data_IF_347896798386
#
_entry.id   IF_347896798386
#
_cell.length_a   1.000
_cell.length_b   1.000
_cell.length_c   1.000
_cell.angle_alpha   90.00
_cell.angle_beta   90.00
_cell.angle_gamma   90.00
#
_symmetry.space_group_name_H-M   'P 1'
#
loop_
_entity.id
_entity.type
_entity.pdbx_description
1 polymer ?
#
# COMPACT_ATOMS: atom_id res chain seq x y z
N UNK A 1 10.12 -2.05 -10.31
CA UNK A 1 9.26 -3.34 -10.70
C UNK A 1 7.87 -3.34 -11.06
N UNK A 2 7.15 -2.92 -10.25
CA UNK A 2 5.46 -3.13 -10.40
C UNK A 2 5.21 -3.09 -12.01
N UNK A 3 5.33 -1.78 -12.29
CA UNK A 3 5.54 -0.93 -13.88
C UNK A 3 5.92 -1.65 -15.03
N UNK A 4 6.97 -2.81 -15.15
CA UNK A 4 7.81 -3.13 -15.65
C UNK A 4 6.43 -4.46 -16.24
N UNK A 5 6.14 -5.18 -15.00
CA UNK A 5 4.70 -5.98 -14.92
C UNK A 5 3.84 -6.00 -15.22
N UNK A 6 3.18 -4.68 -15.98
CA UNK A 6 2.10 -4.10 -15.90
C UNK A 6 1.38 -4.25 -17.38
N UNK A 7 2.33 -4.97 -18.35
CA UNK A 7 1.85 -5.27 -19.64
C UNK A 7 1.09 -6.61 -19.63
N UNK A 8 1.84 -7.62 -18.61
CA UNK A 8 1.49 -8.79 -18.10
C UNK A 8 0.45 -9.44 -17.69
N UNK A 9 0.29 -8.29 -16.27
CA UNK A 9 -0.84 -8.21 -15.57
C UNK A 9 -1.61 -7.83 -15.96
N UNK A 10 -2.53 -7.39 -17.39
CA UNK A 10 -3.22 -6.67 -18.46
C UNK A 10 -3.72 -7.99 -18.92
N UNK A 11 -2.72 -8.43 -19.43
CA UNK A 11 -3.34 -10.00 -19.96
C UNK A 11 -4.22 -11.16 -19.28
N UNK A 12 -4.34 -10.62 -17.92
CA UNK A 12 -4.66 -11.86 -17.18
C UNK A 12 -6.16 -11.72 -16.81
N UNK A 13 -7.37 -12.77 -16.88
CA UNK A 13 -8.58 -12.19 -16.33
C UNK A 13 -8.61 -12.12 -15.62
N UNK A 14 -7.92 -12.19 -14.05
CA UNK A 14 -7.73 -11.21 -12.90
C UNK A 14 -6.42 -10.87 -12.21
N UNK A 15 -5.84 -10.11 -12.61
CA UNK A 15 -4.32 -9.49 -12.38
C UNK A 15 -4.99 -9.50 -10.31
N UNK A 16 -3.90 -8.94 -10.24
CA UNK A 16 -3.57 -8.99 -8.53
C UNK A 16 -2.36 -8.65 -8.24
N UNK A 17 -1.59 -7.37 -7.46
CA UNK A 17 -0.68 -7.49 -7.21
C UNK A 17 -0.98 -7.09 -5.36
N UNK A 18 0.16 -7.88 -4.54
CA UNK A 18 -0.10 -7.97 -3.25
C UNK A 18 1.42 -7.03 -2.68
N UNK A 19 1.52 -6.15 -2.51
CA UNK A 19 2.37 -4.99 -1.35
C UNK A 19 2.82 -5.72 -0.20
N UNK A 20 3.95 -5.97 0.27
CA UNK A 20 4.41 -6.33 1.62
C UNK A 20 4.60 -4.98 2.21
N UNK A 21 4.18 -4.75 3.08
CA UNK A 21 3.57 -3.04 3.99
C UNK A 21 4.15 -3.52 5.25
N UNK A 22 3.81 -2.93 6.49
CA UNK A 22 3.91 -2.65 7.93
C UNK A 22 3.31 -2.06 8.52
N UNK A 23 2.65 -2.10 9.70
CA UNK A 23 1.76 -1.31 10.64
C UNK A 23 2.41 -0.06 10.90
N UNK A 24 3.77 -0.18 10.80
CA UNK A 24 4.57 0.80 10.49
C UNK A 24 4.51 2.42 9.50
N UNK A 25 4.24 2.01 8.65
CA UNK A 25 3.87 2.63 7.72
C UNK A 25 2.68 3.13 7.66
N UNK A 26 2.15 3.03 8.51
CA UNK A 26 0.56 4.08 8.85
C UNK A 26 0.94 6.00 9.32
N UNK A 27 0.26 6.49 8.31
CA UNK A 27 0.16 7.69 8.41
C UNK A 27 0.25 8.50 9.98
N UNK A 28 0.27 7.80 11.17
CA UNK A 28 -0.35 7.85 12.74
C UNK A 28 1.41 8.30 12.87
N UNK A 29 1.72 7.32 12.32
CA UNK A 29 3.60 7.49 13.03
C UNK A 29 4.76 8.11 12.06
N UNK A 30 4.20 9.46 11.71
CA UNK A 30 4.53 10.69 10.46
C UNK A 30 4.37 11.55 11.04
N UNK A 31 5.02 12.58 12.15
CA UNK A 31 4.38 13.91 12.69
C UNK A 31 4.64 14.77 11.70
N UNK A 32 5.17 14.74 10.72
CA UNK A 32 5.34 16.16 9.84
C UNK A 32 3.83 15.82 8.93
N UNK A 33 3.19 17.38 9.09
CA UNK A 33 1.73 17.04 8.60
C UNK A 33 1.93 17.55 7.44
N UNK A 34 3.36 18.19 6.94
CA UNK A 34 3.18 18.45 5.08
C UNK A 34 3.27 17.20 4.40
N UNK A 35 4.21 15.91 4.53
CA UNK A 35 4.27 14.93 3.98
C UNK A 35 3.48 13.89 4.52
N UNK A 36 2.52 13.92 5.90
CA UNK A 36 1.28 13.36 6.12
C UNK A 36 0.17 13.82 5.02
N UNK A 37 -0.08 14.96 4.71
CA UNK A 37 -0.62 15.84 4.22
C UNK A 37 -0.83 15.13 2.37
N UNK A 38 0.30 14.99 2.05
CA UNK A 38 1.16 14.92 0.54
C UNK A 38 0.02 13.50 0.73
N UNK A 39 0.56 12.42 1.97
CA UNK A 39 0.54 10.65 1.27
C UNK A 39 -0.79 10.39 1.70
N UNK A 40 -1.49 11.37 2.45
CA UNK A 40 -3.10 10.81 2.80
C UNK A 40 -3.93 11.54 1.95
N UNK A 41 -3.60 12.09 1.23
CA UNK A 41 -4.76 12.92 -0.32
C UNK A 41 -4.20 11.99 -0.99
N UNK A 42 -5.77 11.00 -1.55
CA UNK A 42 -5.52 9.71 -2.24
C UNK A 42 -5.96 10.32 -3.79
N UNK A 43 -6.86 11.44 -4.37
CA UNK A 43 -7.16 11.97 -5.12
C UNK A 43 -6.00 12.73 -5.72
N UNK A 44 -5.28 13.66 -5.28
CA UNK A 44 -3.75 14.42 -5.69
C UNK A 44 -2.52 13.20 -5.67
N UNK A 45 -2.52 12.42 -5.36
CA UNK A 45 -1.51 11.31 -5.23
C UNK A 45 -0.95 10.70 -6.69
N UNK A 46 0.07 11.32 -6.56
CA UNK A 46 0.84 10.65 -7.67
C UNK A 46 2.26 10.47 -7.07
N UNK A 47 3.03 9.77 -8.38
CA UNK A 47 4.78 9.48 -8.10
C UNK A 47 5.44 10.51 -7.61
N UNK A 48 5.45 11.51 -8.68
CA UNK A 48 6.27 12.44 -8.22
C UNK A 48 6.16 13.23 -7.26
N UNK A 49 4.67 13.32 -5.91
CA UNK A 49 4.46 13.57 -4.99
C UNK A 49 5.05 12.73 -3.75
N UNK A 50 5.11 11.58 -3.84
CA UNK A 50 5.11 10.40 -2.94
C UNK A 50 7.15 10.27 -2.97
N UNK A 51 7.61 10.68 -4.38
CA UNK A 51 9.26 10.59 -4.25
C UNK A 51 9.47 12.05 -3.65
N UNK A 52 8.84 13.38 -3.86
CA UNK A 52 8.96 14.36 -2.96
C UNK A 52 9.02 14.25 -1.92
N UNK A 53 8.26 13.64 -1.13
CA UNK A 53 8.25 13.27 0.29
C UNK A 53 9.28 12.78 0.91
N UNK A 54 9.75 11.57 -0.02
CA UNK A 54 10.89 10.72 0.19
C UNK A 54 12.33 11.19 0.19
N UNK A 55 12.08 12.22 -1.04
CA UNK A 55 13.64 13.02 -1.64
C UNK A 55 14.14 14.28 -0.26
N UNK A 56 12.51 15.15 0.11
CA UNK A 56 12.89 15.77 1.16
C UNK A 56 12.76 15.13 2.55
N UNK A 57 12.73 13.88 3.00
CA UNK A 57 12.92 13.73 3.89
C UNK A 57 14.62 13.00 3.99
N UNK A 58 15.07 11.99 2.43
CA UNK A 58 16.28 11.90 2.51
C UNK A 58 17.05 13.33 2.31
N UNK A 59 17.01 14.24 2.31
CA UNK A 59 18.02 15.68 2.54
C UNK A 59 17.90 15.66 4.16
N UNK A 60 17.02 16.37 4.49
CA UNK A 60 16.65 16.19 6.26
C UNK A 60 17.10 15.32 7.03
N UNK A 61 17.71 14.35 6.45
CA UNK A 61 18.10 12.89 6.77
C UNK A 61 19.53 12.91 6.87
N UNK A 62 19.95 13.19 5.80
CA UNK A 62 21.07 13.84 5.72
C UNK A 62 22.55 14.81 6.78
N UNK A 63 21.18 16.10 6.40
CA UNK A 63 21.51 17.33 7.26
C UNK A 63 21.28 16.91 8.99
N UNK A 64 20.63 15.89 9.08
CA UNK A 64 20.41 15.56 10.88
C UNK A 64 19.89 16.05 11.22
N UNK A 65 18.96 16.83 10.49
CA UNK A 65 17.44 18.10 11.14
C UNK A 65 16.15 17.18 11.31
N UNK A 66 15.96 16.17 11.46
CA UNK A 66 14.80 15.38 11.54
C UNK A 66 14.01 15.72 12.76
N UNK A 67 14.21 15.55 13.96
CA UNK A 67 13.47 16.06 14.55
C UNK A 67 12.97 17.92 14.71
N UNK A 68 13.64 18.47 14.01
CA UNK A 68 13.39 20.20 13.78
C UNK A 68 12.74 20.11 13.02
N UNK A 69 12.99 19.06 11.81
CA UNK A 69 11.50 19.26 10.72
C UNK A 69 10.06 18.26 11.02
N UNK A 70 10.08 17.40 12.05
CA UNK A 70 8.81 16.68 12.51
C UNK A 70 9.22 15.35 11.94
N UNK A 71 10.20 15.22 11.57
CA UNK A 71 10.04 13.61 11.13
C UNK A 71 10.13 12.25 12.24
N UNK A 72 9.94 11.92 12.09
CA UNK A 72 10.29 10.21 13.22
C UNK A 72 11.65 9.88 13.09
N UNK A 73 11.73 10.47 14.55
CA UNK A 73 13.20 10.14 15.64
C UNK A 73 13.72 8.62 15.23
N UNK A 74 13.07 7.73 15.54
CA UNK A 74 13.34 6.26 15.00
C UNK A 74 12.32 5.63 14.57
N UNK A 75 13.34 4.45 14.17
CA UNK A 75 13.29 3.66 12.78
C UNK A 75 12.33 4.37 11.72
N UNK A 76 12.44 5.64 11.64
CA UNK A 76 12.22 7.09 10.36
C UNK A 76 12.40 6.35 8.75
N UNK A 77 13.44 5.96 8.45
CA UNK A 77 13.52 5.29 7.01
C UNK A 77 12.91 4.22 6.78
N UNK A 78 12.40 3.75 8.05
CA UNK A 78 11.62 2.14 8.00
C UNK A 78 10.22 2.81 8.14
N UNK A 79 9.70 3.57 8.52
CA UNK A 79 8.38 4.40 9.12
C UNK A 79 8.13 4.93 7.40
N UNK A 80 8.69 5.84 6.97
CA UNK A 80 8.65 6.52 5.45
C UNK A 80 8.98 5.27 4.18
N UNK A 81 9.35 4.30 4.20
CA UNK A 81 9.78 3.57 3.43
C UNK A 81 8.23 2.81 3.07
N UNK A 82 7.38 2.20 4.58
CA UNK A 82 6.51 1.75 3.90
C UNK A 82 5.15 2.57 4.07
N UNK A 83 5.39 3.60 4.31
CA UNK A 83 4.63 4.66 4.49
C UNK A 83 4.05 5.25 2.60
N UNK A 84 5.42 4.98 2.08
CA UNK A 84 5.08 5.57 0.74
C UNK A 84 4.66 3.91 -0.32
N UNK A 85 5.11 2.79 0.30
CA UNK A 85 4.84 1.51 -0.24
C UNK A 85 2.82 1.85 -0.51
N UNK A 86 2.34 1.87 1.34
CA UNK A 86 1.18 2.56 1.48
C UNK A 86 0.45 3.48 -0.07
N UNK A 87 1.08 4.60 0.06
CA UNK A 87 0.79 5.57 -0.99
C UNK A 87 0.60 4.93 -2.07
N UNK A 88 2.07 4.30 -2.42
CA UNK A 88 2.03 3.75 -4.07
C UNK A 88 1.17 3.04 -4.50
N UNK A 89 0.55 1.61 -4.06
CA UNK A 89 -0.24 0.95 -3.42
C UNK A 89 -1.82 1.24 -4.20
N UNK A 90 -1.64 2.43 -3.34
CA UNK A 90 -3.55 3.22 -3.15
C UNK A 90 -3.39 3.77 -5.19
N UNK A 91 -2.29 4.93 -5.14
CA UNK A 91 -2.07 5.75 -6.31
C UNK A 91 -2.32 4.33 -7.19
N UNK A 92 -1.75 3.24 -7.51
CA UNK A 92 -1.89 2.11 -8.38
C UNK A 92 -3.33 1.60 -8.56
N UNK A 93 -3.61 1.60 -7.56
CA UNK A 93 -5.08 0.91 -7.33
C UNK A 93 -6.26 1.65 -8.21
N UNK A 94 -5.98 2.80 -7.51
CA UNK A 94 -6.58 3.95 -8.52
C UNK A 94 -6.59 4.33 -9.83
N UNK A 95 -5.01 4.01 -10.01
CA UNK A 95 -4.60 4.28 -11.71
C UNK A 95 -5.15 3.14 -12.55
N UNK A 96 -5.17 1.84 -12.08
CA UNK A 96 -5.58 0.05 -12.74
C UNK A 96 -6.63 -0.49 -12.10
N UNK A 97 -7.97 -0.02 -11.93
CA UNK A 97 -9.39 -0.32 -11.10
C UNK A 97 -9.53 -2.02 -11.71
N UNK A 98 -8.69 -2.36 -13.02
CA UNK A 98 -8.91 -3.97 -13.58
C UNK A 98 -8.06 -4.78 -12.92
N UNK A 99 -6.98 -3.99 -11.88
CA UNK A 99 -5.95 -4.83 -11.42
C UNK A 99 -6.82 -4.61 -9.41
N UNK A 100 -6.68 -5.38 -9.16
CA UNK A 100 -6.89 -5.70 -7.42
C UNK A 100 -5.22 -5.70 -6.56
N UNK A 101 -5.20 -4.14 -6.21
CA UNK A 101 -4.06 -3.82 -6.00
C UNK A 101 -4.03 -3.64 -4.36
N UNK A 102 -3.25 -4.45 -3.56
CA UNK A 102 -3.66 -4.22 -2.07
C UNK A 102 -2.14 -4.60 -1.35
N UNK A 103 -2.35 -3.57 -0.26
CA UNK A 103 -0.79 -3.91 0.65
C UNK A 103 -1.26 -4.93 1.83
N UNK A 104 -0.62 -5.62 2.28
CA UNK A 104 -0.54 -6.39 3.57
C UNK A 104 0.16 -5.92 4.70
N UNK A 105 0.12 -5.67 6.00
CA UNK A 105 1.21 -5.19 7.16
C UNK A 105 1.36 -6.26 7.89
N UNK A 106 0.84 -7.77 7.93
CA UNK A 106 1.19 -8.86 8.31
C UNK A 106 2.19 -9.40 7.77
N UNK A 107 3.73 -9.10 8.25
CA UNK A 107 5.03 -9.37 7.98
C UNK A 107 5.43 -9.43 9.08
N UNK A 108 6.43 -10.77 9.40
CA UNK A 108 7.14 -11.38 10.51
C UNK A 108 8.59 -10.73 10.58
N UNK A 109 8.72 -9.34 9.78
CA UNK A 109 9.72 -8.57 9.82
C UNK A 109 10.14 -7.75 11.42
N UNK A 110 10.43 -8.64 12.54
CA UNK A 110 10.59 -7.85 13.56
C UNK A 110 12.02 -7.80 13.92
N UNK A 111 12.73 -6.89 14.46
CA UNK A 111 14.27 -6.29 14.86
C UNK A 111 14.52 -6.76 15.65
N UNK A 112 13.06 -7.18 17.40
CA UNK A 112 13.16 -7.40 18.22
C UNK A 112 11.79 -8.16 18.15
N UNK A 113 12.33 -9.60 18.74
CA UNK A 113 12.08 -11.31 18.73
C UNK A 113 10.43 -10.70 19.64
N UNK A 114 9.55 -10.24 19.47
CA UNK A 114 8.37 -10.02 20.09
C UNK A 114 6.68 -10.04 19.16
N UNK A 115 6.98 -10.46 17.86
CA UNK A 115 6.23 -11.09 16.85
C UNK A 115 5.19 -12.09 17.75
N UNK A 116 3.83 -11.47 17.68
CA UNK A 116 2.75 -12.39 17.54
C UNK A 116 1.64 -13.74 16.69
N UNK A 117 2.92 -14.01 15.48
CA UNK A 117 2.36 -14.42 14.17
C UNK A 117 3.41 -15.38 13.79
N UNK A 118 3.20 -16.63 13.45
CA UNK A 118 4.56 -17.32 13.09
C UNK A 118 4.48 -17.20 11.59
N UNK A 119 5.55 -17.46 10.71
CA UNK A 119 5.97 -16.95 9.18
C UNK A 119 4.87 -17.44 8.47
N UNK A 120 3.83 -18.83 8.42
CA UNK A 120 2.67 -18.86 7.81
C UNK A 120 1.71 -18.39 8.07
N UNK A 121 1.32 -17.73 9.54
CA UNK A 121 0.33 -16.76 9.22
C UNK A 121 0.66 -15.51 8.65
N UNK A 122 1.73 -15.07 8.68
CA UNK A 122 2.44 -14.24 7.76
C UNK A 122 1.72 -14.26 6.23
N UNK A 123 2.25 -15.93 5.56
CA UNK A 123 1.95 -16.51 4.67
C UNK A 123 0.85 -16.43 4.27
N UNK A 124 0.16 -16.69 5.23
CA UNK A 124 -1.12 -16.85 4.50
C UNK A 124 -2.25 -16.12 4.14
N UNK A 125 -2.14 -14.78 5.08
CA UNK A 125 -2.77 -13.30 4.58
C UNK A 125 -2.30 -13.12 3.41
N UNK A 126 -0.96 -13.41 2.79
CA UNK A 126 -0.62 -12.85 1.37
C UNK A 126 -1.35 -13.84 0.27
N UNK A 127 -1.26 -15.31 0.92
CA UNK A 127 -2.01 -15.84 0.06
C UNK A 127 -3.60 -15.56 -0.66
N UNK A 128 -3.84 -15.58 0.62
CA UNK A 128 -5.65 -15.44 0.65
C UNK A 128 -5.63 -13.94 -0.60
N UNK A 129 -4.95 -13.23 -0.31
CA UNK A 129 -5.38 -11.65 -1.26
C UNK A 129 -4.61 -11.80 -2.26
N UNK A 130 -3.98 -12.98 -2.46
CA UNK A 130 -3.46 -13.10 -4.16
C UNK A 130 -4.31 -14.51 -4.15
N UNK A 131 -5.38 -15.03 -3.96
CA UNK A 131 -5.84 -16.17 -4.26
C UNK A 131 -7.59 -15.99 -4.47
N UNK A 132 -7.85 -14.66 -3.53
CA UNK A 132 -9.50 -14.29 -3.68
C UNK A 132 -10.03 -14.40 -4.75
N UNK A 133 -11.20 -15.02 -5.41
CA UNK A 133 -11.42 -15.33 -6.58
C UNK A 133 -12.93 -14.32 -6.46
N UNK A 134 -12.76 -13.64 -5.75
CA UNK A 134 -14.67 -13.18 -5.76
C UNK A 134 -14.80 -11.81 -5.67
N UNK A 135 -14.36 -11.00 -7.25
CA UNK A 135 -14.40 -9.80 -7.42
C UNK A 135 -15.45 -9.84 -8.91
N UNK A 136 -15.29 -10.56 -9.55
CA UNK A 136 -15.92 -10.35 -11.04
C UNK A 136 -17.25 -11.30 -10.63
N UNK A 137 -17.53 -12.58 -10.11
CA UNK A 137 -18.65 -13.58 -9.96
C UNK A 137 -19.75 -12.30 -9.26
N UNK A 138 -19.51 -11.76 -7.88
CA UNK A 138 -20.63 -10.83 -7.46
C UNK A 138 -21.11 -9.74 -7.77
N UNK A 139 -20.03 -9.35 -8.46
CA UNK A 139 -20.82 -8.12 -9.29
C UNK A 139 -21.60 -8.46 -10.74
N UNK A 140 -21.53 -9.81 -11.58
CA UNK A 140 -22.56 -10.39 -12.24
C UNK A 140 -23.20 -10.89 -11.65
N UNK A 141 -23.36 -11.47 -10.50
CA UNK A 141 -24.52 -11.76 -9.82
C UNK A 141 -25.60 -11.04 -9.45
N UNK A 142 -25.18 -9.80 -8.38
CA UNK A 142 -26.16 -8.52 -8.36
C UNK A 142 -26.14 -7.79 -9.54
N UNK A 143 -25.81 -7.57 -10.58
CA UNK A 143 -26.23 -7.37 -11.84
C UNK A 143 -27.87 -7.70 -12.67
N UNK A 144 -27.52 -9.71 -12.89
CA UNK A 144 -28.63 -10.25 -13.28
C UNK A 144 -29.99 -10.32 -12.12
N UNK A 145 -29.69 -10.31 -10.32
CA UNK A 145 -30.87 -10.53 -10.08
C UNK A 145 -31.55 -9.60 -9.83
N UNK A 146 -31.17 -7.78 -10.32
CA UNK A 146 -32.10 -6.75 -10.46
C UNK A 146 -32.80 -6.61 -11.61
N UNK A 147 -32.48 -7.34 -12.59
CA UNK A 147 -32.80 -7.60 -13.94
C UNK A 147 -34.43 -8.30 -14.08
N UNK A 148 -34.01 -9.60 -12.85
CA UNK A 148 -35.71 -10.39 -13.11
C UNK A 148 -36.76 -10.41 -11.70
N UNK A 149 -35.88 -9.10 -10.79
CA UNK A 149 -36.92 -8.10 -9.97
C UNK A 149 -37.83 -7.10 -10.23
N UNK A 150 -37.65 -6.49 -11.35
CA UNK A 150 -38.35 -5.47 -12.53
C UNK A 150 -39.23 -6.02 -13.57
N UNK A 151 -39.09 -7.08 -13.57
CA UNK A 151 -40.48 -7.90 -14.75
C UNK A 151 -41.71 -8.73 -13.95
#
# INVERSE_FOLDING_TARGET
>A
MTKALLPLLQLSDSPRVVSLSSGMGSLKHIPNEWAKGVLSDAEKLTEERIDDVLNEFLKDFKEDILETKGWPTSLSTYILSKAAVNAFTRMMARKYPNICINSVVKTNMNFINTGMLTIDEGAESVVRLAMDMQTKLDILQSSNEKTLEDQ
#
